data_IF_433590829634
#
_entry.id   IF_433590829634
#
_cell.length_a   1.000
_cell.length_b   1.000
_cell.length_c   1.000
_cell.angle_alpha   90.00
_cell.angle_beta   90.00
_cell.angle_gamma   90.00
#
_symmetry.space_group_name_H-M   'P 1'
#
loop_
_entity.id
_entity.type
_entity.pdbx_description
1 polymer ?
#
# COMPACT_ATOMS: atom_id res chain seq x y z
N UNK A 1 13.47 -12.73 14.53
CA UNK A 1 12.24 -14.50 15.18
C UNK A 1 10.87 -13.97 15.68
N UNK A 2 10.28 -14.73 14.90
CA UNK A 2 8.90 -14.29 14.64
C UNK A 2 8.46 -14.87 15.93
N UNK A 3 7.93 -15.14 17.07
CA UNK A 3 6.87 -15.40 17.72
C UNK A 3 5.56 -15.61 17.00
N UNK A 4 5.00 -16.18 16.52
CA UNK A 4 4.06 -16.96 15.72
C UNK A 4 3.33 -17.13 16.91
N UNK A 5 2.16 -16.30 17.19
CA UNK A 5 1.32 -15.76 17.98
C UNK A 5 0.30 -16.43 17.07
N UNK A 6 -0.22 -17.60 17.51
CA UNK A 6 -0.71 -19.13 16.61
C UNK A 6 -2.31 -17.97 16.55
N UNK A 7 -2.71 -17.70 17.11
CA UNK A 7 -4.04 -16.56 17.90
C UNK A 7 -3.90 -15.13 17.02
N UNK A 8 -3.22 -14.89 16.00
CA UNK A 8 -3.30 -14.04 15.22
C UNK A 8 -3.98 -13.56 14.33
N UNK A 9 -5.39 -13.28 14.50
CA UNK A 9 -6.37 -13.76 12.82
C UNK A 9 -7.04 -12.22 12.34
N UNK A 10 -6.43 -12.07 11.28
CA UNK A 10 -6.72 -10.62 10.28
C UNK A 10 -8.31 -10.01 10.51
N UNK A 11 -8.94 -11.37 10.07
CA UNK A 11 -10.55 -11.05 10.67
C UNK A 11 -10.80 -10.73 11.47
N UNK A 12 -10.19 -11.14 12.88
CA UNK A 12 -10.81 -10.01 13.81
C UNK A 12 -10.00 -8.63 14.25
N UNK A 13 -8.54 -8.74 13.81
CA UNK A 13 -7.79 -7.47 13.76
C UNK A 13 -8.71 -6.22 12.79
N UNK A 14 -9.20 -6.74 11.62
CA UNK A 14 -9.87 -5.92 10.94
C UNK A 14 -11.46 -5.63 11.16
N UNK A 15 -11.96 -6.30 11.94
CA UNK A 15 -13.02 -6.10 12.79
C UNK A 15 -14.17 -4.59 13.18
N UNK A 16 -13.02 -4.05 13.91
CA UNK A 16 -13.16 -2.06 13.96
C UNK A 16 -13.22 -1.30 13.20
N UNK A 17 -12.54 -1.94 12.02
CA UNK A 17 -12.52 -1.26 11.06
C UNK A 17 -13.42 -1.78 9.67
N UNK A 18 -14.29 -2.47 10.46
CA UNK A 18 -15.05 -3.03 8.97
C UNK A 18 -15.85 -2.06 8.18
N UNK A 19 -16.97 -0.79 9.11
CA UNK A 19 -17.26 -0.01 7.85
C UNK A 19 -16.53 0.79 7.41
N UNK A 20 -15.07 1.00 7.36
CA UNK A 20 -14.52 2.06 6.40
C UNK A 20 -14.20 0.94 5.27
N UNK A 21 -12.89 0.02 5.87
CA UNK A 21 -12.70 -0.99 4.72
C UNK A 21 -13.59 -1.33 3.94
N UNK A 22 -14.69 -1.96 4.06
CA UNK A 22 -15.90 -1.72 3.33
C UNK A 22 -16.79 -0.90 2.17
N UNK A 23 -15.93 0.34 2.47
CA UNK A 23 -16.10 1.46 1.42
C UNK A 23 -14.88 1.54 0.65
N UNK A 24 -13.92 1.24 1.03
CA UNK A 24 -12.54 1.48 0.23
C UNK A 24 -12.68 0.68 -1.32
N UNK A 25 -12.61 1.78 -2.40
CA UNK A 25 -12.73 1.31 -3.94
C UNK A 25 -10.96 1.66 -4.26
N UNK A 26 -10.33 2.32 -3.82
CA UNK A 26 -8.69 2.40 -4.05
C UNK A 26 -7.90 2.35 -2.77
N UNK A 27 -7.12 1.50 -3.25
CA UNK A 27 -5.92 1.54 -2.14
C UNK A 27 -4.36 2.11 -3.31
N UNK A 28 -3.89 2.52 -2.13
CA UNK A 28 -2.75 3.49 -2.97
C UNK A 28 -1.83 3.17 -1.54
N UNK A 29 -0.46 3.22 -2.27
CA UNK A 29 0.84 2.39 -1.79
C UNK A 29 1.88 3.59 -1.86
N UNK A 30 2.56 3.81 -0.17
CA UNK A 30 4.01 3.85 -0.76
C UNK A 30 4.71 2.83 -1.17
N UNK A 31 6.16 2.96 -1.37
CA UNK A 31 7.13 2.48 -2.09
C UNK A 31 7.96 1.68 -1.29
N UNK A 32 8.84 2.53 -0.75
CA UNK A 32 9.62 2.99 0.29
C UNK A 32 9.63 2.68 1.57
N UNK A 33 9.74 1.77 2.47
CA UNK A 33 9.29 2.03 3.78
C UNK A 33 7.48 0.81 4.01
N UNK A 34 6.96 0.84 3.12
CA UNK A 34 6.23 0.10 2.83
C UNK A 34 5.67 -1.22 1.77
N UNK A 35 6.40 -0.90 0.44
CA UNK A 35 6.31 -2.20 -0.34
C UNK A 35 7.89 -2.91 -0.59
N UNK A 36 8.69 -1.94 0.04
CA UNK A 36 10.15 -2.33 0.20
C UNK A 36 10.45 -1.80 1.50
N UNK A 37 12.07 -2.69 2.25
CA UNK A 37 12.30 -2.36 3.46
C UNK A 37 13.20 -0.88 3.35
N UNK A 38 12.86 0.68 2.44
CA UNK A 38 13.45 1.00 2.34
C UNK A 38 15.10 0.85 1.94
N UNK A 39 15.37 0.07 1.79
CA UNK A 39 16.84 -0.24 1.60
C UNK A 39 16.83 -0.44 -0.33
N UNK A 40 18.33 0.74 -0.84
CA UNK A 40 18.46 1.19 -2.08
C UNK A 40 19.97 0.16 -2.11
N UNK A 41 19.43 -0.35 -3.65
CA UNK A 41 21.65 -1.05 -3.96
C UNK A 41 21.37 -0.34 -5.23
N UNK A 42 22.39 0.02 -5.91
CA UNK A 42 22.93 0.34 -6.87
C UNK A 42 22.90 -0.96 -8.35
N UNK A 43 22.28 -0.67 -9.20
CA UNK A 43 22.04 -1.98 -10.40
C UNK A 43 22.38 -1.67 -11.79
N UNK A 44 23.07 -0.70 -11.74
CA UNK A 44 24.47 -0.13 -13.03
C UNK A 44 23.31 1.09 -13.36
N UNK A 45 24.33 2.07 -14.99
CA UNK A 45 23.54 2.83 -15.05
C UNK A 45 22.34 3.18 -16.03
N UNK A 46 22.12 1.81 -16.65
CA UNK A 46 20.93 1.66 -17.17
C UNK A 46 19.26 1.27 -16.14
N UNK A 47 19.45 0.84 -14.74
CA UNK A 47 18.11 0.53 -13.80
C UNK A 47 18.68 1.53 -12.58
N UNK A 48 19.62 2.24 -12.48
CA UNK A 48 20.01 2.94 -11.40
C UNK A 48 19.88 2.64 -10.08
N UNK A 49 19.39 3.22 -8.99
CA UNK A 49 19.22 2.40 -7.75
C UNK A 49 17.72 1.52 -7.78
N UNK A 50 18.15 0.40 -7.23
CA UNK A 50 16.67 -0.35 -7.06
C UNK A 50 17.22 -0.82 -5.74
N UNK A 51 15.57 -2.01 -5.79
CA UNK A 51 14.71 -2.29 -4.29
C UNK A 51 14.60 -3.72 -4.38
N UNK A 52 14.42 -3.95 -2.98
CA UNK A 52 13.43 -5.55 -2.94
C UNK A 52 12.69 -5.43 -2.36
N UNK A 53 11.49 -6.10 -3.25
CA UNK A 53 9.55 -6.25 -3.46
C UNK A 53 9.61 -7.34 -2.71
N UNK A 54 8.54 -7.34 -1.84
CA UNK A 54 8.13 -8.63 -1.48
C UNK A 54 6.90 -9.30 -2.24
N UNK A 55 7.08 -10.56 -2.55
CA UNK A 55 6.18 -11.50 -3.79
C UNK A 55 4.88 -11.78 -2.89
N UNK A 56 4.73 -11.37 -2.05
CA UNK A 56 3.61 -11.52 -1.04
C UNK A 56 3.13 -10.60 -1.12
N UNK A 57 3.42 -9.39 -1.14
CA UNK A 57 2.69 -7.76 -1.03
C UNK A 57 2.50 -7.79 -2.76
N UNK A 58 3.15 -7.69 -3.93
CA UNK A 58 2.48 -7.60 -4.82
C UNK A 58 1.84 -8.96 -5.48
N UNK A 59 1.44 -9.72 -4.67
CA UNK A 59 0.26 -10.54 -5.51
C UNK A 59 -0.80 -10.09 -4.47
N UNK A 60 -0.76 -9.40 -3.48
CA UNK A 60 -2.15 -8.85 -3.08
C UNK A 60 -2.82 -7.82 -3.56
N UNK A 61 -1.50 -6.86 -4.06
CA UNK A 61 -2.55 -5.72 -5.48
C UNK A 61 -2.68 -6.51 -6.61
N UNK A 62 -2.52 -7.28 -6.87
CA UNK A 62 -3.38 -8.66 -8.09
C UNK A 62 -4.07 -9.08 -7.18
N UNK A 63 -4.94 -9.49 -6.60
CA UNK A 63 -6.09 -9.49 -5.65
C UNK A 63 -6.88 -8.50 -5.94
N UNK A 64 -6.19 -7.48 -5.22
CA UNK A 64 -7.10 -5.96 -4.99
C UNK A 64 -7.77 -6.12 -6.73
N UNK A 65 -6.76 -5.67 -7.51
CA UNK A 65 -7.18 -5.81 -8.90
C UNK A 65 -8.57 -6.59 -9.54
N UNK A 66 -7.83 -7.72 -9.27
CA UNK A 66 -8.70 -8.27 -9.84
C UNK A 66 -10.21 -8.62 -9.20
N UNK A 67 -10.49 -8.30 -8.15
CA UNK A 67 -11.50 -8.10 -7.45
C UNK A 67 -12.45 -6.58 -7.94
N UNK A 68 -11.64 -5.61 -9.32
CA UNK A 68 -12.17 -4.25 -9.16
C UNK A 68 -11.75 -3.56 -8.60
N UNK A 69 -11.06 -3.59 -7.64
CA UNK A 69 -10.45 -2.04 -6.60
C UNK A 69 -9.67 -1.32 -7.47
N UNK A 70 -9.34 0.34 -7.72
CA UNK A 70 -7.97 0.32 -8.04
C UNK A 70 -7.00 0.47 -7.27
N UNK A 71 -5.74 0.34 -7.91
CA UNK A 71 -4.37 -0.30 -6.94
C UNK A 71 -3.45 0.82 -7.31
N UNK A 72 -2.98 1.31 -6.74
CA UNK A 72 -2.01 2.35 -7.15
C UNK A 72 -0.83 2.76 -6.02
N UNK A 73 0.01 3.45 -6.70
CA UNK A 73 1.42 3.85 -5.65
C UNK A 73 1.74 5.44 -6.08
N UNK A 74 2.10 5.91 -4.95
CA UNK A 74 2.57 7.33 -5.11
C UNK A 74 3.86 7.09 -4.39
N UNK A 75 5.11 7.42 -4.84
CA UNK A 75 6.50 7.95 -4.21
C UNK A 75 7.60 8.64 -4.47
N UNK A 76 7.70 8.95 -3.50
CA UNK A 76 9.03 10.21 -3.68
C UNK A 76 10.36 10.30 -4.55
N UNK A 77 10.41 8.80 -4.50
CA UNK A 77 11.90 7.79 -5.15
C UNK A 77 11.34 7.56 -7.34
N UNK A 78 12.21 8.05 -7.73
CA UNK A 78 11.81 8.05 -9.21
C UNK A 78 12.78 7.06 -9.76
N UNK A 79 12.24 5.74 -10.11
CA UNK A 79 13.16 4.28 -10.32
C UNK A 79 12.18 3.65 -11.37
N UNK A 80 13.54 3.20 -12.41
CA UNK A 80 13.16 2.06 -13.62
C UNK A 80 12.74 0.94 -12.93
N UNK A 81 13.40 0.13 -12.26
CA UNK A 81 12.86 -0.80 -11.52
C UNK A 81 11.38 -0.90 -10.82
N UNK A 82 10.93 0.11 -10.26
CA UNK A 82 9.71 0.50 -9.47
C UNK A 82 8.65 0.24 -10.62
N UNK A 83 8.99 1.27 -11.42
CA UNK A 83 8.11 1.56 -12.47
C UNK A 83 7.34 0.11 -12.99
N UNK A 84 8.57 -0.47 -13.74
CA UNK A 84 8.98 -1.95 -14.59
C UNK A 84 7.93 -3.03 -13.39
N UNK A 85 8.30 -3.17 -12.25
CA UNK A 85 7.69 -3.99 -11.08
C UNK A 85 6.04 -3.70 -11.00
N UNK A 86 5.69 -2.47 -10.98
CA UNK A 86 4.34 -2.14 -10.76
C UNK A 86 3.36 -2.05 -12.27
N UNK A 87 4.20 -2.17 -13.48
CA UNK A 87 3.53 -2.42 -14.63
C UNK A 87 3.11 -4.09 -14.73
N UNK A 88 4.46 -4.63 -14.20
CA UNK A 88 4.45 -6.07 -14.41
C UNK A 88 3.21 -6.87 -13.07
N UNK A 89 3.27 -6.03 -12.21
CA UNK A 89 1.92 -6.01 -11.44
C UNK A 89 0.55 -5.73 -11.70
N UNK A 90 0.30 -4.99 -13.10
CA UNK A 90 -0.57 -4.68 -13.63
C UNK A 90 -1.30 -3.55 -12.84
N UNK A 91 -0.72 -2.67 -12.90
CA UNK A 91 -1.32 -1.21 -12.88
C UNK A 91 -1.10 -0.66 -13.88
N UNK A 92 -1.94 0.30 -14.06
CA UNK A 92 -1.76 1.24 -15.53
C UNK A 92 -1.26 2.16 -15.05
N UNK A 93 -0.73 3.30 -15.71
CA UNK A 93 0.56 4.41 -15.83
C UNK A 93 -0.07 5.47 -15.03
N UNK A 94 -1.71 5.62 -15.28
CA UNK A 94 -2.35 6.68 -14.62
C UNK A 94 -2.72 6.34 -13.08
N UNK A 95 -1.86 5.31 -12.30
CA UNK A 95 -2.26 4.71 -11.16
C UNK A 95 -0.87 4.55 -10.52
N UNK A 96 0.33 4.86 -11.31
CA UNK A 96 1.77 5.08 -11.18
C UNK A 96 2.46 6.32 -10.93
N UNK A 97 2.54 6.72 -9.58
CA UNK A 97 3.01 8.36 -9.22
C UNK A 97 4.15 8.34 -8.75
N UNK A 98 5.78 8.67 -9.33
CA UNK A 98 6.92 9.00 -8.83
C UNK A 98 7.20 9.86 -9.27
N UNK A 99 8.79 10.18 -8.23
CA UNK A 99 9.38 11.39 -8.31
C UNK A 99 8.65 12.65 -7.83
N UNK A 100 8.10 12.43 -6.63
CA UNK A 100 8.04 13.69 -5.75
C UNK A 100 7.34 13.20 -4.73
N UNK A 101 8.00 14.57 -3.64
CA UNK A 101 8.21 14.11 -2.21
C UNK A 101 6.28 14.62 -1.41
N UNK A 102 6.25 15.94 -2.19
CA UNK A 102 4.74 16.55 -2.37
C UNK A 102 3.58 15.38 -3.13
N UNK A 103 2.89 14.77 -2.14
CA UNK A 103 2.21 13.12 -2.67
C UNK A 103 0.85 14.30 -3.14
N UNK A 104 0.29 15.19 -2.34
CA UNK A 104 -0.76 15.93 -2.41
C UNK A 104 -1.42 16.22 -4.29
N UNK A 105 -0.57 16.15 -5.36
CA UNK A 105 -0.85 15.74 -6.37
C UNK A 105 -1.23 14.97 -7.38
N UNK A 106 -0.07 14.18 -6.50
CA UNK A 106 -0.47 12.53 -7.21
C UNK A 106 -2.05 12.23 -6.91
N UNK A 107 -2.13 12.15 -5.24
CA UNK A 107 -3.50 11.99 -4.69
C UNK A 107 -4.66 12.71 -5.10
N UNK A 108 -4.53 13.93 -5.76
CA UNK A 108 -5.55 14.40 -6.32
C UNK A 108 -6.04 13.58 -7.59
N UNK A 109 -4.63 13.42 -8.43
CA UNK A 109 -5.12 13.17 -9.94
C UNK A 109 -5.36 11.59 -9.62
N UNK A 110 -5.14 10.76 -8.61
CA UNK A 110 -5.96 9.62 -8.55
C UNK A 110 -7.75 9.57 -8.42
N UNK A 111 -7.73 10.40 -7.49
CA UNK A 111 -8.99 10.80 -7.15
C UNK A 111 -9.97 11.59 -8.48
N UNK A 112 -9.51 12.08 -9.28
CA UNK A 112 -9.77 12.38 -10.27
C UNK A 112 -10.33 11.21 -11.48
N UNK A 113 -8.89 10.60 -11.71
CA UNK A 113 -9.11 9.27 -12.40
C UNK A 113 -10.06 8.55 -12.58
N UNK A 114 -10.34 8.28 -10.52
CA UNK A 114 -11.02 7.34 -10.15
C UNK A 114 -12.11 7.36 -10.21
N UNK A 115 -12.75 8.67 -9.70
CA UNK A 115 -13.93 9.52 -9.57
C UNK A 115 -14.15 8.71 -8.02
N UNK A 116 -13.02 9.00 -7.10
CA UNK A 116 -13.96 8.38 -5.70
C UNK A 116 -13.66 9.81 -5.16
N UNK A 117 -14.04 9.21 -3.76
CA UNK A 117 -14.18 10.36 -2.43
C UNK A 117 -13.07 9.58 -1.55
N UNK A 118 -12.18 10.85 -1.24
CA UNK A 118 -11.42 10.26 0.03
C UNK A 118 -11.44 9.37 0.71
N UNK A 119 -12.97 9.40 1.42
CA UNK A 119 -13.20 8.36 2.47
C UNK A 119 -13.55 7.05 1.80
N UNK A 120 -13.10 6.91 0.50
CA UNK A 120 -13.05 5.54 -0.33
C UNK A 120 -11.93 5.02 -0.67
N UNK A 121 -11.09 6.02 0.14
CA UNK A 121 -9.46 5.57 -0.45
C UNK A 121 -8.60 5.01 0.99
N UNK A 122 -8.23 3.94 0.63
CA UNK A 122 -6.99 3.11 1.63
C UNK A 122 -5.62 3.49 1.13
N UNK A 123 -5.32 4.54 1.90
CA UNK A 123 -3.43 4.99 2.11
C UNK A 123 -2.46 4.32 2.90
N UNK A 124 -1.43 3.93 2.59
CA UNK A 124 -0.15 3.55 3.31
C UNK A 124 0.50 4.17 3.22
N UNK A 125 1.70 4.49 4.42
CA UNK A 125 2.61 5.67 4.15
C UNK A 125 3.28 5.34 5.04
N UNK A 126 4.67 5.59 5.12
CA UNK A 126 5.79 5.48 6.52
C UNK A 126 6.70 7.10 6.98
N UNK A 127 6.37 7.86 6.30
CA UNK A 127 7.24 8.84 6.34
C UNK A 127 6.53 10.77 6.53
N UNK A 128 7.33 11.87 7.08
CA UNK A 128 6.47 12.66 7.14
C UNK A 128 5.32 13.27 6.34
N UNK A 129 6.03 13.23 4.59
CA UNK A 129 5.49 13.37 3.69
C UNK A 129 3.92 12.73 3.45
N UNK A 130 3.79 11.96 3.78
CA UNK A 130 2.76 10.78 3.50
C UNK A 130 1.50 11.67 4.71
N UNK A 131 1.94 12.36 5.73
CA UNK A 131 0.67 12.78 6.69
C UNK A 131 -0.32 13.18 6.02
N UNK A 132 0.29 14.03 5.07
CA UNK A 132 -1.15 15.04 4.14
C UNK A 132 -2.20 13.89 3.89
N UNK A 133 -2.10 13.18 3.41
CA UNK A 133 -2.65 11.99 2.55
C UNK A 133 -2.98 10.66 3.73
N UNK A 134 -2.52 10.50 4.85
CA UNK A 134 -2.73 9.30 5.88
C UNK A 134 -3.82 10.11 6.56
N UNK A 135 -4.22 11.82 6.66
CA UNK A 135 -4.95 12.18 7.80
C UNK A 135 -6.30 11.67 6.67
N UNK A 136 -6.73 12.12 5.59
CA UNK A 136 -7.21 12.56 4.35
C UNK A 136 -8.12 11.25 3.78
N UNK A 137 -7.48 10.08 4.26
CA UNK A 137 -8.20 8.26 3.60
C UNK A 137 -9.11 8.38 4.33
N UNK A 138 -9.98 7.25 3.79
CA UNK A 138 -10.95 6.85 4.40
C UNK A 138 -10.60 5.81 5.65
N UNK A 139 -9.63 4.62 5.23
CA UNK A 139 -8.75 4.09 5.70
C UNK A 139 -7.25 4.50 5.54
N UNK A 140 -6.47 4.75 7.06
CA UNK A 140 -4.78 4.75 7.25
C UNK A 140 -4.18 4.22 7.42
N UNK A 141 -2.98 3.47 7.11
CA UNK A 141 -2.27 2.62 7.77
C UNK A 141 -0.59 2.64 7.25
N UNK A 142 0.22 2.43 8.53
CA UNK A 142 1.78 2.54 8.44
C UNK A 142 1.97 1.32 9.11
N UNK A 143 3.75 1.14 9.23
CA UNK A 143 4.54 0.11 9.72
C UNK A 143 4.95 0.60 11.05
N UNK A 144 5.09 -0.96 12.10
CA UNK A 144 5.73 -0.70 13.16
C UNK A 144 7.25 0.54 13.43
N UNK A 145 8.04 0.26 12.41
CA UNK A 145 9.24 1.47 11.88
C UNK A 145 8.78 2.79 11.35
N UNK A 146 7.90 3.13 11.13
CA UNK A 146 7.43 4.42 11.00
C UNK A 146 7.65 5.35 12.32
N UNK A 147 7.70 6.38 11.57
CA UNK A 147 8.41 7.83 12.83
C UNK A 147 6.55 7.79 13.56
N UNK A 148 7.21 8.51 15.37
CA UNK A 148 6.14 8.18 16.06
C UNK A 148 5.07 9.09 15.42
N UNK A 149 5.29 10.18 15.14
CA UNK A 149 3.94 11.08 14.18
C UNK A 149 2.94 10.25 13.04
N UNK A 150 3.82 9.39 12.71
CA UNK A 150 2.87 9.06 11.54
C UNK A 150 2.24 7.81 11.92
N UNK A 151 2.77 6.95 13.38
CA UNK A 151 1.95 5.71 14.00
C UNK A 151 0.57 6.39 14.76
N UNK A 152 0.65 7.88 15.33
CA UNK A 152 0.21 8.48 15.85
C UNK A 152 -1.57 8.93 15.27
N UNK A 153 -1.15 9.01 13.66
CA UNK A 153 -1.56 9.84 12.71
C UNK A 153 -2.71 8.87 12.02
N UNK A 154 -2.17 7.59 11.71
CA UNK A 154 -2.84 6.36 11.28
C UNK A 154 -4.10 5.73 12.17
N UNK A 155 -4.86 4.96 11.11
CA UNK A 155 -6.08 3.63 12.55
C UNK A 155 -5.30 2.83 12.55
N UNK A 156 -4.12 2.24 11.77
CA UNK A 156 -3.40 0.91 11.65
C UNK A 156 -2.33 0.95 11.72
N UNK A 157 -1.45 0.53 13.07
CA UNK A 157 0.14 -0.09 12.43
C UNK A 157 0.15 -1.04 12.39
N UNK A 158 0.46 -1.95 11.61
CA UNK A 158 0.76 -3.03 10.85
C UNK A 158 1.54 -3.95 11.75
N UNK A 159 1.61 -5.06 12.28
CA UNK A 159 2.03 -6.06 12.90
C UNK A 159 3.61 -6.50 11.79
N UNK A 160 3.57 -6.59 10.69
CA UNK A 160 4.54 -6.98 9.61
C UNK A 160 5.63 -5.49 9.59
N UNK A 161 6.57 -5.34 9.50
CA UNK A 161 7.44 -4.53 8.93
C UNK A 161 7.82 -4.48 7.60
N UNK A 162 7.81 -2.85 7.13
CA UNK A 162 8.20 -3.03 5.65
C UNK A 162 9.31 -3.38 4.70
N UNK A 163 8.43 -4.09 3.61
CA UNK A 163 8.46 -5.46 2.63
C UNK A 163 8.71 -6.29 3.57
N UNK A 164 8.19 -6.77 4.92
CA UNK A 164 8.28 -8.12 5.04
C UNK A 164 6.66 -8.64 5.09
N UNK A 165 5.56 -8.08 4.35
CA UNK A 165 4.21 -8.19 4.11
C UNK A 165 3.10 -7.46 4.58
N UNK A 166 3.55 -6.40 5.17
CA UNK A 166 2.86 -5.27 5.21
C UNK A 166 1.72 -4.59 4.40
N UNK A 167 1.91 -4.73 3.51
CA UNK A 167 1.06 -4.22 2.52
C UNK A 167 -0.23 -5.45 2.18
N UNK A 168 0.51 -6.83 2.27
CA UNK A 168 -0.27 -7.36 2.30
C UNK A 168 -1.36 -8.13 3.39
N UNK A 169 -0.96 -7.76 4.88
CA UNK A 169 -1.69 -7.84 6.17
C UNK A 169 -3.11 -6.89 6.03
N UNK A 170 -2.38 -5.80 5.44
CA UNK A 170 -3.76 -4.36 5.52
C UNK A 170 -5.00 -5.07 3.67
N UNK A 171 -4.27 -5.59 2.82
CA UNK A 171 -4.71 -6.02 1.88
C UNK A 171 -5.80 -7.21 2.31
N UNK A 172 -5.27 -7.76 3.54
CA UNK A 172 -5.84 -9.49 3.55
C UNK A 172 -6.92 -8.74 4.39
N UNK A 173 -7.13 -7.26 5.24
CA UNK A 173 -7.88 -7.01 6.07
C UNK A 173 -8.88 -6.34 5.08
N UNK A 174 -8.36 -5.27 4.49
CA UNK A 174 -9.61 -4.71 3.66
C UNK A 174 -10.42 -6.49 2.48
N UNK A 175 -10.12 -7.29 2.31
CA UNK A 175 -10.83 -8.40 1.37
C UNK A 175 -10.80 -8.89 2.05
N UNK A 176 -11.26 -9.18 3.75
CA UNK A 176 -11.99 -9.75 4.61
C UNK A 176 -13.33 -8.92 4.71
N UNK A 177 -12.83 -7.74 5.00
CA UNK A 177 -14.09 -6.49 5.29
C UNK A 177 -14.97 -6.59 3.81
N UNK A 178 -14.55 -7.27 2.79
CA UNK A 178 -15.37 -6.69 1.51
C UNK A 178 -15.82 -8.44 1.38
N UNK A 179 -15.02 -9.62 1.72
CA UNK A 179 -15.52 -10.53 0.94
C UNK A 179 -14.64 -11.45 -0.49
N UNK A 180 -13.79 -10.77 -0.90
CA UNK A 180 -13.05 -11.00 -1.45
C UNK A 180 -12.42 -12.03 -1.13
N UNK A 181 -12.89 -12.94 -2.52
CA UNK A 181 -11.66 -14.56 -2.00
C UNK A 181 -10.96 -14.20 -3.16
N UNK A 182 -9.98 -14.75 -3.33
CA UNK A 182 -8.86 -15.00 -4.31
C UNK A 182 -8.81 -15.80 -5.23
N UNK A 183 -9.41 -16.10 -6.75
CA UNK A 183 -9.44 -16.80 -7.71
C UNK A 183 -8.42 -17.11 -8.02
N UNK A 184 -8.29 -18.84 -7.63
CA UNK A 184 -6.98 -19.77 -8.41
C UNK A 184 -7.78 -20.09 -9.52
N UNK A 185 -7.73 -19.67 -10.65
CA UNK A 185 -7.70 -20.52 -11.57
C UNK A 185 -6.71 -21.99 -12.40
N UNK A 186 -6.99 -22.82 -12.35
CA UNK A 186 -6.28 -24.25 -12.24
C UNK A 186 -6.38 -24.64 -13.55
#
# INVERSE_FOLDING_TARGET
>A
MFSGDRNFDLREVARPFHDKLKKIKVAIFDVDGILTNSKVYWSGDEVGFNRFFNVRDGYGLKVLKNAGLHVGIITGGDSVGVSKRMRGLGLSDDMIHMGNEDKRDAFEKILNTTGVNEDEVLYMGDEFFDLPILKRAGFSATVPNASMEVREAVDYVTHFSAGEGCAREVIDMLRFAQGIVPQVEH
#
